data_IF_349527475897
#
_entry.id   IF_349527475897
#
_cell.length_a   1.000
_cell.length_b   1.000
_cell.length_c   1.000
_cell.angle_alpha   90.00
_cell.angle_beta   90.00
_cell.angle_gamma   90.00
#
_symmetry.space_group_name_H-M   'P 1'
#
loop_
_entity.id
_entity.type
_entity.pdbx_description
1 polymer ?
#
# COMPACT_ATOMS: atom_id res chain seq x y z
N UNK A 1 -6.95 12.74 20.17
CA UNK A 1 -6.66 12.45 18.94
C UNK A 1 -7.62 13.81 18.61
N UNK A 2 -7.02 14.62 17.67
CA UNK A 2 -7.99 15.12 16.75
C UNK A 2 -9.38 15.28 16.44
N UNK A 3 -10.20 15.33 16.22
CA UNK A 3 -11.33 15.69 15.36
C UNK A 3 -10.44 15.79 14.07
N UNK A 4 -10.14 14.65 12.53
CA UNK A 4 -9.74 15.02 11.52
C UNK A 4 -10.94 14.81 10.82
N UNK A 5 -11.56 15.91 10.22
CA UNK A 5 -12.71 15.30 9.21
C UNK A 5 -12.33 15.46 7.53
N UNK A 6 -11.36 15.39 7.88
CA UNK A 6 -10.42 15.40 5.73
C UNK A 6 -9.42 13.89 6.04
N UNK A 7 -9.72 13.11 7.46
CA UNK A 7 -9.45 11.57 7.00
C UNK A 7 -10.04 10.72 7.47
N UNK A 8 -11.59 10.79 6.05
CA UNK A 8 -12.48 10.26 6.10
C UNK A 8 -12.90 10.03 4.58
N UNK A 9 -13.34 8.51 4.33
CA UNK A 9 -13.03 8.37 3.01
C UNK A 9 -14.47 7.88 2.74
N UNK A 10 -14.81 8.08 0.98
CA UNK A 10 -16.05 7.19 0.66
C UNK A 10 -15.83 7.16 -0.61
N UNK A 11 -15.54 6.30 -0.77
CA UNK A 11 -15.05 5.39 -2.07
C UNK A 11 -15.72 5.80 -3.45
N UNK A 12 -15.29 6.72 -4.06
CA UNK A 12 -15.38 6.92 -5.51
C UNK A 12 -15.26 6.27 -6.54
N UNK A 13 -13.81 6.18 -6.72
CA UNK A 13 -13.42 4.97 -7.77
C UNK A 13 -12.48 3.96 -7.25
N UNK A 14 -11.97 2.71 -7.71
CA UNK A 14 -10.62 2.15 -7.39
C UNK A 14 -10.17 1.45 -8.73
N UNK A 15 -8.46 1.28 -8.25
CA UNK A 15 -7.93 0.32 -9.14
C UNK A 15 -7.36 -0.74 -8.57
N UNK A 16 -7.16 -1.69 -9.42
CA UNK A 16 -6.32 -2.66 -8.97
C UNK A 16 -4.69 -2.73 -9.87
N UNK A 17 -3.91 -2.87 -9.39
CA UNK A 17 -2.95 -2.88 -10.15
C UNK A 17 -1.58 -3.78 -9.85
N UNK A 18 -0.84 -4.51 -10.95
CA UNK A 18 0.34 -5.46 -10.70
C UNK A 18 1.15 -5.05 -11.84
N UNK A 19 2.24 -5.26 -10.85
CA UNK A 19 3.77 -4.84 -11.35
C UNK A 19 4.79 -5.96 -11.28
N UNK A 20 5.96 -6.32 -11.88
CA UNK A 20 7.03 -7.75 -10.90
C UNK A 20 7.22 -6.79 -9.81
N UNK A 21 7.61 -8.10 -8.69
CA UNK A 21 7.77 -8.11 -7.52
C UNK A 21 8.94 -7.04 -7.43
N UNK A 22 9.00 -6.32 -6.07
CA UNK A 22 10.17 -5.59 -5.81
C UNK A 22 9.49 -4.13 -6.43
N UNK A 23 8.72 -3.83 -7.71
CA UNK A 23 8.23 -2.58 -8.57
C UNK A 23 7.97 -1.45 -7.06
N UNK A 24 8.61 -0.21 -6.63
CA UNK A 24 8.17 0.94 -5.80
C UNK A 24 7.05 1.26 -6.53
N UNK A 25 6.31 1.81 -5.31
CA UNK A 25 5.29 2.69 -5.54
C UNK A 25 5.62 3.62 -6.37
N UNK A 26 4.23 4.08 -7.34
CA UNK A 26 4.14 5.35 -7.82
C UNK A 26 4.17 6.31 -7.21
N UNK A 27 5.01 7.47 -7.57
CA UNK A 27 4.70 8.51 -6.81
C UNK A 27 3.55 9.53 -7.32
N UNK A 28 2.95 9.09 -8.14
CA UNK A 28 1.47 9.29 -8.45
C UNK A 28 0.49 7.99 -8.83
N UNK A 29 -0.41 8.01 -7.86
CA UNK A 29 -1.35 7.29 -7.56
C UNK A 29 -2.57 7.36 -8.61
N UNK A 30 -2.46 7.89 -9.14
CA UNK A 30 -3.72 8.46 -10.73
C UNK A 30 -3.53 8.27 -11.97
N UNK A 31 -1.80 8.11 -12.05
CA UNK A 31 -1.26 7.33 -13.80
C UNK A 31 0.04 6.84 -13.34
N UNK A 32 -0.51 5.82 -12.97
CA UNK A 32 0.41 4.92 -12.36
C UNK A 32 0.75 4.16 -13.74
N UNK A 33 2.18 4.50 -14.12
CA UNK A 33 2.90 4.38 -15.65
C UNK A 33 3.48 2.76 -15.83
N UNK A 34 4.27 2.26 -17.09
CA UNK A 34 4.83 1.05 -16.84
C UNK A 34 5.82 1.32 -15.40
N UNK A 35 6.22 -0.27 -14.86
CA UNK A 35 5.64 -1.49 -15.41
C UNK A 35 4.10 -1.46 -14.60
N UNK A 36 3.63 -0.62 -13.71
CA UNK A 36 2.38 -0.98 -13.15
C UNK A 36 1.00 -0.98 -14.30
N UNK A 37 0.30 -2.32 -14.36
CA UNK A 37 -0.81 -3.13 -15.14
C UNK A 37 -1.90 -2.91 -14.53
N UNK A 38 -2.86 -2.48 -14.61
CA UNK A 38 -4.22 -2.77 -14.02
C UNK A 38 -4.30 -4.29 -14.57
N UNK A 39 -5.31 -4.72 -13.46
CA UNK A 39 -5.99 -6.14 -13.26
C UNK A 39 -7.41 -6.50 -14.48
N UNK A 40 -7.70 -5.43 -14.80
CA UNK A 40 -9.02 -5.01 -15.16
C UNK A 40 -10.36 -4.69 -14.55
N UNK A 41 -11.76 -4.61 -15.46
CA UNK A 41 -12.64 -4.71 -14.76
C UNK A 41 -13.45 -5.27 -13.44
N UNK A 42 -13.47 -4.46 -12.07
CA UNK A 42 -13.65 -4.83 -10.53
C UNK A 42 -14.95 -5.00 -10.35
N UNK A 43 -15.38 -5.60 -9.12
CA UNK A 43 -17.10 -5.14 -8.76
C UNK A 43 -17.28 -3.79 -8.08
N UNK A 44 -18.15 -3.24 -8.59
CA UNK A 44 -18.63 -2.67 -7.38
C UNK A 44 -19.10 -2.13 -6.45
N UNK A 45 -19.72 -3.40 -6.10
CA UNK A 45 -20.17 -3.56 -4.76
C UNK A 45 -19.37 -4.60 -3.83
N UNK A 46 -18.52 -5.00 -4.27
CA UNK A 46 -17.63 -5.89 -3.57
C UNK A 46 -16.06 -4.98 -3.81
N UNK A 47 -16.29 -4.74 -3.45
CA UNK A 47 -14.90 -3.43 -3.43
C UNK A 47 -13.01 -3.79 -3.11
N UNK A 48 -13.19 -4.24 -2.06
CA UNK A 48 -11.92 -4.77 -1.27
C UNK A 48 -12.66 -5.49 0.16
N UNK A 49 -12.10 -6.39 0.64
CA UNK A 49 -12.01 -6.89 1.87
C UNK A 49 -10.76 -7.19 2.52
N UNK A 50 -10.46 -7.23 3.55
CA UNK A 50 -8.73 -7.22 4.24
C UNK A 50 -9.14 -8.39 5.72
N UNK A 51 -8.81 -9.91 5.25
CA UNK A 51 -9.03 -10.72 6.52
C UNK A 51 -7.82 -10.90 6.95
N UNK A 52 -7.59 -10.72 8.34
CA UNK A 52 -6.12 -11.09 8.93
C UNK A 52 -6.39 -12.48 10.11
N UNK A 53 -5.32 -13.52 9.65
CA UNK A 53 -5.35 -14.69 10.52
C UNK A 53 -4.12 -14.47 11.25
N UNK A 54 -4.11 -15.03 12.64
CA UNK A 54 -3.10 -16.08 13.41
C UNK A 54 -2.99 -14.67 14.23
N UNK A 55 -0.98 -14.59 15.15
CA UNK A 55 -1.53 -13.50 16.19
C UNK A 55 -1.29 -14.15 17.58
N UNK A 56 -1.79 -15.62 17.57
CA UNK A 56 -2.51 -16.11 18.76
C UNK A 56 -1.24 -16.02 19.87
N UNK A 57 -1.53 -15.37 21.34
CA UNK A 57 -0.52 -15.65 22.18
C UNK A 57 -0.13 -17.49 22.83
N UNK A 58 0.44 -17.94 22.64
CA UNK A 58 0.66 -18.98 23.29
C UNK A 58 1.57 -18.93 24.63
N UNK A 59 1.09 -19.02 25.77
CA UNK A 59 1.60 -19.02 27.04
C UNK A 59 2.42 -20.19 27.63
N UNK A 60 3.97 -20.16 27.37
CA UNK A 60 4.82 -21.03 27.82
C UNK A 60 5.17 -20.84 29.36
N UNK A 61 4.58 -21.91 30.02
CA UNK A 61 4.97 -22.30 31.64
C UNK A 61 6.00 -23.01 32.02
N UNK A 62 6.27 -22.92 33.07
CA UNK A 62 7.40 -24.02 33.65
C UNK A 62 6.63 -24.61 34.88
N UNK A 63 6.78 -25.39 35.46
CA UNK A 63 6.09 -25.98 36.69
C UNK A 63 6.06 -25.43 37.87
N UNK A 64 7.32 -24.08 38.12
CA UNK A 64 7.29 -23.10 38.78
C UNK A 64 6.54 -21.92 38.42
N UNK A 65 6.75 -21.48 37.19
CA UNK A 65 5.67 -20.55 36.68
C UNK A 65 4.71 -20.86 35.36
N UNK A 66 3.28 -20.95 35.50
CA UNK A 66 2.63 -21.30 35.00
C UNK A 66 2.57 -20.38 33.87
N UNK A 67 2.95 -18.73 33.43
CA UNK A 67 3.00 -18.35 32.66
C UNK A 67 4.53 -17.11 32.38
N UNK A 68 5.33 -17.91 32.29
CA UNK A 68 6.61 -17.53 32.01
C UNK A 68 7.42 -16.46 31.13
N UNK A 69 6.51 -17.08 29.58
CA UNK A 69 7.10 -16.04 28.75
C UNK A 69 5.63 -16.33 27.73
N UNK A 70 5.07 -15.36 26.92
CA UNK A 70 3.83 -15.42 25.90
C UNK A 70 5.07 -15.11 24.26
N UNK A 71 4.73 -16.23 23.54
CA UNK A 71 5.25 -15.73 21.85
C UNK A 71 3.78 -15.55 21.19
N UNK A 72 3.89 -14.67 20.24
CA UNK A 72 2.90 -14.64 19.17
C UNK A 72 3.14 -15.30 18.21
N UNK A 73 2.31 -16.01 17.57
CA UNK A 73 2.50 -16.27 16.20
C UNK A 73 2.31 -15.20 15.17
N UNK A 74 2.97 -15.42 13.73
CA UNK A 74 3.10 -14.45 12.52
C UNK A 74 1.47 -13.75 12.57
N UNK A 75 1.34 -12.80 11.92
CA UNK A 75 -0.38 -12.45 11.35
C UNK A 75 -0.01 -11.99 10.44
N UNK A 76 -0.68 -13.40 9.48
CA UNK A 76 -1.48 -13.06 7.72
C UNK A 76 -1.85 -12.44 7.52
N UNK A 77 -2.17 -11.58 6.41
CA UNK A 77 -3.55 -11.21 6.07
C UNK A 77 -3.25 -11.09 4.60
N UNK A 78 -5.21 -11.39 4.27
CA UNK A 78 -5.20 -11.50 2.94
C UNK A 78 -6.47 -10.24 2.56
N UNK A 79 -6.13 -9.73 1.14
CA UNK A 79 -6.81 -9.37 0.51
C UNK A 79 -7.82 -9.38 -0.44
N UNK A 80 -8.92 -9.48 -0.76
CA UNK A 80 -9.65 -9.91 -1.73
C UNK A 80 -10.90 -8.95 -2.35
N UNK A 81 -10.68 -9.52 -3.76
CA UNK A 81 -11.70 -8.07 -4.04
C UNK A 81 -11.77 -8.96 -5.38
N UNK A 82 -13.28 -9.09 -6.42
CA UNK A 82 -13.91 -9.41 -7.18
C UNK A 82 -14.20 -9.16 -8.50
N UNK A 83 -12.85 -9.86 -9.44
CA UNK A 83 -12.46 -9.11 -11.06
C UNK A 83 -13.70 -10.10 -11.69
N UNK A 84 -14.52 -8.79 -13.12
CA UNK A 84 -15.32 -9.10 -13.41
C UNK A 84 -15.15 -9.01 -14.94
N UNK A 85 -13.43 -9.40 -15.40
CA UNK A 85 -12.99 -9.32 -16.83
C UNK A 85 -12.41 -10.98 -16.72
N UNK A 86 -13.11 -11.65 -17.89
CA UNK A 86 -12.84 -13.43 -18.33
C UNK A 86 -11.83 -12.84 -19.19
N UNK A 87 -11.03 -12.38 -19.58
CA UNK A 87 -9.72 -12.51 -20.48
C UNK A 87 -8.44 -13.45 -19.98
N UNK A 88 -8.11 -13.68 -20.82
CA UNK A 88 -6.84 -14.54 -20.28
C UNK A 88 -5.73 -14.14 -19.08
N UNK A 89 -5.41 -12.39 -19.55
CA UNK A 89 -4.99 -12.09 -18.16
C UNK A 89 -5.61 -12.25 -16.98
N UNK A 90 -7.10 -12.02 -16.68
CA UNK A 90 -7.88 -12.35 -15.45
C UNK A 90 -7.75 -13.89 -15.11
N UNK A 91 -7.88 -15.00 -16.15
CA UNK A 91 -8.36 -15.96 -15.90
C UNK A 91 -7.32 -16.59 -15.46
N UNK A 92 -5.90 -16.38 -16.09
CA UNK A 92 -4.69 -16.59 -15.56
C UNK A 92 -4.32 -15.63 -13.58
N UNK A 93 -4.59 -14.69 -13.02
CA UNK A 93 -4.95 -14.41 -12.03
C UNK A 93 -6.07 -15.37 -11.17
N UNK A 94 -6.89 -15.93 -11.46
CA UNK A 94 -7.85 -16.98 -10.76
C UNK A 94 -7.56 -18.06 -11.34
N UNK A 95 -6.87 -18.69 -12.03
CA UNK A 95 -6.44 -20.11 -12.40
C UNK A 95 -5.31 -20.57 -11.81
N UNK A 96 -4.20 -19.62 -11.73
CA UNK A 96 -3.01 -19.62 -11.65
C UNK A 96 -2.33 -19.52 -13.26
N UNK A 97 -0.75 -18.75 -12.83
CA UNK A 97 0.02 -18.28 -14.04
C UNK A 97 0.39 -18.90 -14.96
N UNK A 98 0.59 -20.73 -14.50
CA UNK A 98 0.46 -21.79 -15.31
C UNK A 98 -0.80 -21.81 -16.13
N UNK A 99 -1.99 -21.55 -15.92
CA UNK A 99 -2.99 -21.77 -17.11
C UNK A 99 -2.37 -22.05 -18.73
N UNK A 100 -2.44 -22.87 -19.46
CA UNK A 100 -2.22 -22.70 -21.14
C UNK A 100 -3.45 -22.23 -21.60
N UNK A 101 -3.22 -21.33 -22.56
CA UNK A 101 -3.75 -21.00 -23.75
C UNK A 101 -3.94 -22.05 -24.75
N UNK A 102 -4.94 -22.57 -25.04
CA UNK A 102 -5.20 -23.47 -26.06
C UNK A 102 -4.88 -23.13 -27.14
N UNK A 103 -4.80 -24.70 -28.15
CA UNK A 103 -5.00 -23.70 -29.71
C UNK A 103 -6.40 -23.65 -30.09
N UNK A 104 -7.83 -23.55 -29.41
CA UNK A 104 -8.90 -23.08 -29.94
C UNK A 104 -8.73 -21.42 -29.22
N UNK A 105 -8.19 -21.17 -28.44
CA UNK A 105 -8.47 -19.78 -27.71
C UNK A 105 -8.40 -20.43 -26.45
N UNK A 106 -9.10 -21.26 -26.01
CA UNK A 106 -9.65 -21.11 -24.36
C UNK A 106 -8.45 -21.31 -23.30
N UNK A 107 -8.85 -21.41 -22.39
CA UNK A 107 -7.59 -21.09 -20.86
C UNK A 107 -8.18 -22.98 -20.50
N UNK A 108 -7.04 -23.49 -20.82
CA UNK A 108 -7.08 -25.09 -19.46
C UNK A 108 -6.55 -24.51 -18.06
N UNK A 109 -7.67 -24.79 -17.26
CA UNK A 109 -7.65 -24.81 -15.99
C UNK A 109 -6.37 -25.93 -15.53
N UNK A 110 -5.33 -25.72 -15.51
CA UNK A 110 -3.98 -27.22 -14.93
C UNK A 110 -4.49 -27.27 -13.49
N UNK A 111 -4.05 -28.69 -13.46
CA UNK A 111 -4.19 -29.63 -12.28
C UNK A 111 -3.34 -29.05 -11.16
N UNK A 112 -2.33 -28.44 -11.14
CA UNK A 112 -1.90 -28.19 -10.55
C UNK A 112 -1.72 -26.71 -10.67
N UNK A 113 -2.29 -25.43 -10.43
CA UNK A 113 -2.02 -24.42 -10.27
C UNK A 113 -1.08 -23.51 -9.44
N UNK A 114 -0.61 -22.84 -10.51
CA UNK A 114 0.56 -21.91 -9.66
C UNK A 114 0.25 -20.20 -9.51
N UNK A 115 0.29 -19.80 -8.19
CA UNK A 115 -0.39 -18.47 -8.13
C UNK A 115 0.74 -17.82 -8.74
N UNK A 116 -0.39 -16.26 -9.06
CA UNK A 116 0.97 -15.50 -9.87
C UNK A 116 1.51 -14.65 -8.17
N UNK A 117 2.95 -14.45 -9.03
CA UNK A 117 3.54 -13.37 -7.40
C UNK A 117 3.73 -12.26 -8.17
N UNK A 118 3.48 -11.22 -7.77
CA UNK A 118 3.46 -9.88 -8.11
C UNK A 118 3.72 -8.76 -6.95
N UNK A 119 4.12 -7.47 -7.20
CA UNK A 119 3.77 -6.34 -6.53
C UNK A 119 2.51 -6.13 -7.02
N UNK A 120 1.57 -5.90 -5.79
CA UNK A 120 0.30 -5.31 -5.68
C UNK A 120 0.03 -3.72 -5.45
N UNK A 121 -1.08 -3.89 -5.87
CA UNK A 121 -1.60 -1.95 -5.76
C UNK A 121 -2.88 -1.73 -5.94
N UNK A 122 -3.56 -1.30 -4.52
CA UNK A 122 -5.40 -0.88 -4.79
C UNK A 122 -5.17 0.43 -4.28
N UNK A 123 -5.53 1.35 -5.41
CA UNK A 123 -5.64 2.48 -5.06
C UNK A 123 -7.17 2.69 -5.23
N UNK A 124 -7.65 4.00 -4.19
CA UNK A 124 -8.83 4.25 -4.11
C UNK A 124 -8.93 5.66 -4.04
N UNK A 125 -9.96 6.65 -4.71
CA UNK A 125 -10.04 7.84 -5.25
C UNK A 125 -11.49 8.55 -4.69
N UNK A 126 -11.05 9.05 -3.47
CA UNK A 126 -12.19 10.24 -3.17
C UNK A 126 -12.29 11.64 -3.37
N UNK A 127 -12.63 11.97 -4.82
CA UNK A 127 -12.54 13.25 -5.26
C UNK A 127 -11.03 13.95 -5.45
N UNK A 128 -10.46 14.65 -4.39
CA UNK A 128 -8.90 14.65 -4.45
C UNK A 128 -8.40 14.14 -4.08
N UNK A 129 -9.07 13.40 -2.96
CA UNK A 129 -8.39 12.24 -1.80
C UNK A 129 -8.02 10.97 -2.59
N UNK A 130 -6.41 10.48 -2.21
CA UNK A 130 -5.95 9.36 -3.02
C UNK A 130 -5.54 8.95 -1.90
N UNK A 131 -6.07 7.19 -1.66
CA UNK A 131 -5.88 6.52 -0.39
C UNK A 131 -5.35 4.64 -0.91
N UNK A 132 -4.05 4.54 -1.25
CA UNK A 132 -3.57 3.14 -1.36
C UNK A 132 -2.88 1.98 -0.54
N UNK A 133 -3.67 1.07 -0.71
CA UNK A 133 -2.94 -0.01 -0.21
C UNK A 133 -1.76 -0.91 -1.33
N UNK A 134 -0.49 -0.69 -0.80
CA UNK A 134 0.63 -1.32 -1.54
C UNK A 134 1.66 -2.37 -0.89
N UNK A 135 1.46 -3.39 -1.33
CA UNK A 135 2.56 -4.55 -1.24
C UNK A 135 3.83 -4.42 -2.38
N UNK A 136 5.26 -4.80 -1.95
CA UNK A 136 5.84 -4.86 -3.09
C UNK A 136 6.36 -6.42 -3.49
N UNK A 137 5.75 -7.36 -2.47
CA UNK A 137 5.24 -8.68 -2.79
C UNK A 137 4.25 -9.41 -2.48
N UNK A 138 3.38 -10.04 -3.05
CA UNK A 138 2.27 -10.87 -2.82
C UNK A 138 1.90 -11.79 -4.15
N UNK A 139 1.18 -12.82 -3.56
CA UNK A 139 0.72 -13.94 -3.97
C UNK A 139 -1.06 -13.84 -4.47
N UNK A 140 -1.02 -13.67 -5.34
CA UNK A 140 -1.88 -13.66 -6.26
C UNK A 140 -3.05 -14.89 -6.71
N UNK A 141 -3.89 -15.67 -6.24
CA UNK A 141 -4.77 -16.86 -6.15
C UNK A 141 -6.28 -16.44 -6.11
N UNK A 142 -6.82 -17.93 -6.43
CA UNK A 142 -8.35 -18.06 -6.14
C UNK A 142 -8.74 -18.09 -4.75
N UNK A 143 -9.42 -16.84 -4.56
CA UNK A 143 -10.07 -16.68 -3.52
C UNK A 143 -11.43 -17.83 -2.65
N UNK A 144 -12.14 -17.66 -3.67
CA UNK A 144 -13.17 -18.51 -3.46
C UNK A 144 -13.97 -19.09 -5.00
N UNK A 145 -15.13 -20.12 -5.07
CA UNK A 145 -15.66 -20.28 -5.88
C UNK A 145 -16.73 -19.33 -6.67
N UNK A 146 -16.45 -19.55 -8.01
CA UNK A 146 -16.96 -18.63 -9.14
C UNK A 146 -18.51 -18.88 -8.96
N UNK A 147 -19.45 -17.51 -8.60
CA UNK A 147 -20.91 -18.06 -8.88
C UNK A 147 -21.54 -16.77 -9.56
N UNK A 148 -22.62 -17.85 -10.38
CA UNK A 148 -23.51 -16.78 -11.24
C UNK A 148 -24.94 -16.39 -11.02
N UNK A 149 -25.01 -15.03 -9.85
CA UNK A 149 -26.07 -14.93 -9.07
C UNK A 149 -27.07 -14.59 -9.86
N UNK A 150 -27.36 -14.17 -11.01
CA UNK A 150 -28.72 -13.99 -11.58
C UNK A 150 -28.27 -12.99 -12.94
N UNK A 151 -28.94 -13.04 -13.94
CA UNK A 151 -28.50 -12.48 -15.23
C UNK A 151 -28.77 -10.63 -15.17
N UNK A 152 -29.12 -10.13 -13.90
CA UNK A 152 -28.70 -8.80 -13.72
C UNK A 152 -27.28 -8.46 -12.82
N UNK A 153 -27.01 -8.84 -12.32
CA UNK A 153 -25.72 -9.30 -11.80
C UNK A 153 -24.05 -9.43 -13.06
N UNK A 154 -23.22 -8.75 -12.68
CA UNK A 154 -21.76 -9.06 -13.72
C UNK A 154 -21.05 -10.49 -12.91
N UNK A 155 -20.84 -11.43 -13.69
CA UNK A 155 -19.85 -12.55 -13.23
C UNK A 155 -19.16 -11.87 -12.32
N UNK A 156 -18.95 -13.01 -11.23
CA UNK A 156 -17.34 -12.42 -10.66
C UNK A 156 -16.29 -13.57 -10.61
N UNK A 157 -15.40 -13.24 -10.28
CA UNK A 157 -13.67 -14.36 -9.72
C UNK A 157 -12.94 -13.93 -8.86
N UNK A 158 -13.76 -13.97 -7.91
CA UNK A 158 -13.31 -13.69 -6.38
C UNK A 158 -11.40 -14.16 -6.26
N UNK A 159 -10.72 -12.85 -6.10
CA UNK A 159 -9.47 -13.08 -6.22
C UNK A 159 -8.56 -12.75 -4.85
N UNK A 160 -8.32 -13.81 -4.53
CA UNK A 160 -7.29 -13.25 -3.25
C UNK A 160 -5.27 -12.79 -3.18
N UNK A 161 -5.17 -11.98 -2.58
CA UNK A 161 -4.04 -11.35 -2.51
C UNK A 161 -3.18 -11.60 -0.83
N UNK A 162 -1.94 -12.36 -1.36
CA UNK A 162 -1.61 -12.68 -0.05
C UNK A 162 -0.42 -11.67 0.09
N UNK A 163 -0.38 -10.51 0.61
CA UNK A 163 1.22 -9.80 0.74
C UNK A 163 2.25 -10.32 1.29
N UNK A 164 3.48 -10.46 1.11
CA UNK A 164 4.59 -11.47 1.51
C UNK A 164 5.76 -9.69 1.82
N UNK A 165 6.62 -10.58 3.27
CA UNK A 165 7.63 -10.01 3.75
C UNK A 165 8.64 -9.59 2.17
N UNK A 166 9.45 -8.62 1.61
CA UNK A 166 10.31 -8.62 0.21
C UNK A 166 11.43 -7.64 0.86
N UNK A 167 12.32 -8.40 0.69
CA UNK A 167 14.12 -7.89 0.90
C UNK A 167 14.18 -8.05 3.09
N UNK A 168 14.65 -6.57 3.96
CA UNK A 168 14.95 -7.00 4.46
C UNK A 168 13.41 -5.92 5.14
N UNK A 169 12.10 -5.73 4.57
CA UNK A 169 11.17 -4.77 5.01
C UNK A 169 10.45 -5.64 6.54
N UNK A 170 10.41 -4.62 7.32
CA UNK A 170 9.94 -5.38 8.31
C UNK A 170 8.40 -5.75 8.21
N UNK A 171 7.44 -4.87 7.55
CA UNK A 171 6.41 -5.22 6.84
C UNK A 171 5.87 -5.52 5.78
N UNK A 172 4.86 -6.20 5.75
CA UNK A 172 4.02 -6.85 4.53
C UNK A 172 3.91 -6.50 3.02
N UNK A 173 3.06 -4.80 3.60
CA UNK A 173 2.58 -4.12 2.95
C UNK A 173 2.19 -2.57 3.72
N UNK A 174 2.45 -1.90 2.75
CA UNK A 174 2.32 -0.39 3.23
C UNK A 174 0.97 0.46 3.19
N UNK A 175 0.34 1.52 3.80
CA UNK A 175 -1.04 2.18 3.57
C UNK A 175 -0.54 3.57 3.53
N UNK A 176 -1.27 4.24 2.05
CA UNK A 176 -1.10 5.47 1.95
C UNK A 176 -1.87 6.22 3.10
N UNK A 177 -1.74 7.33 4.37
CA UNK A 177 -2.89 7.90 5.22
C UNK A 177 -3.20 9.18 4.23
N UNK A 178 -4.38 9.28 4.23
CA UNK A 178 -5.42 10.06 3.70
C UNK A 178 -4.94 11.38 4.76
N UNK A 179 -4.97 12.81 4.26
CA UNK A 179 -4.47 13.99 4.72
C UNK A 179 -3.41 14.08 4.89
N UNK A 180 -2.51 13.61 4.96
CA UNK A 180 -1.09 13.55 4.55
C UNK A 180 -0.49 13.68 3.13
N UNK A 181 -0.32 14.80 2.54
CA UNK A 181 0.22 15.12 1.43
C UNK A 181 1.82 15.23 1.96
N UNK A 182 2.96 14.48 1.30
CA UNK A 182 4.57 15.01 1.32
C UNK A 182 4.69 16.06 1.25
N UNK A 183 5.30 16.86 2.50
CA UNK A 183 5.90 17.94 2.17
C UNK A 183 6.89 18.64 1.07
N UNK A 184 6.37 19.58 0.40
CA UNK A 184 7.08 20.33 -1.01
C UNK A 184 7.54 21.38 -0.36
N UNK A 185 7.15 21.92 0.57
CA UNK A 185 8.22 23.16 1.07
C UNK A 185 7.70 22.85 2.72
N UNK A 186 9.26 23.74 2.79
CA UNK A 186 9.41 23.96 4.60
C UNK A 186 9.80 26.03 4.62
N UNK A 187 8.74 26.30 5.84
CA UNK A 187 9.19 27.42 6.66
C UNK A 187 9.96 27.41 7.36
N UNK A 188 10.72 28.45 7.81
CA UNK A 188 11.66 28.64 8.70
C UNK A 188 11.16 29.43 9.84
N UNK A 189 11.38 28.40 11.51
CA UNK A 189 10.72 28.51 12.68
C UNK A 189 11.27 27.67 13.59
N UNK A 190 10.54 28.15 14.66
CA UNK A 190 11.65 27.81 16.07
C UNK A 190 10.22 26.74 16.67
N UNK A 191 9.83 25.56 16.36
CA UNK A 191 10.28 25.01 14.98
C UNK A 191 9.49 25.80 14.02
N UNK A 192 10.24 25.35 12.74
CA UNK A 192 9.08 25.95 11.45
C UNK A 192 8.27 24.81 10.87
N UNK A 193 7.73 25.21 9.95
CA UNK A 193 6.25 24.33 9.03
C UNK A 193 6.61 23.80 8.02
N UNK A 194 6.23 22.48 7.96
CA UNK A 194 5.77 22.22 6.41
C UNK A 194 4.80 22.65 5.77
N UNK A 195 4.62 22.75 4.22
CA UNK A 195 3.95 22.89 3.34
C UNK A 195 3.44 21.77 2.40
N UNK A 196 2.39 21.62 1.76
CA UNK A 196 1.24 22.12 2.37
C UNK A 196 1.01 21.67 3.84
N UNK A 197 -0.21 22.69 4.87
CA UNK A 197 -0.43 21.97 5.70
C UNK A 197 -0.85 20.86 6.02
N UNK A 198 -0.72 20.37 7.38
CA UNK A 198 -1.33 18.98 7.65
C UNK A 198 -0.22 18.17 6.45
N UNK A 199 0.41 18.52 5.80
CA UNK A 199 1.80 17.92 4.99
C UNK A 199 2.52 16.60 6.05
N UNK A 200 2.65 15.40 5.62
CA UNK A 200 3.43 14.66 6.34
C UNK A 200 4.63 15.15 6.31
N UNK A 201 5.45 15.21 7.63
CA UNK A 201 6.68 15.51 7.27
C UNK A 201 7.75 14.44 7.34
N UNK A 202 8.80 15.05 6.10
CA UNK A 202 9.80 13.87 5.72
C UNK A 202 10.38 13.54 6.23
N UNK A 203 10.36 12.22 6.58
CA UNK A 203 10.98 10.67 7.31
C UNK A 203 12.58 10.88 7.93
N UNK A 204 13.23 11.34 7.37
CA UNK A 204 14.68 11.50 7.69
C UNK A 204 15.24 13.03 6.89
N UNK A 205 16.39 13.30 6.83
CA UNK A 205 17.27 14.54 6.14
C UNK A 205 17.32 14.16 5.01
N UNK A 206 17.23 13.07 4.61
CA UNK A 206 17.21 12.14 3.18
C UNK A 206 16.15 12.58 1.80
N UNK A 207 15.49 12.52 2.92
CA UNK A 207 13.64 12.56 2.32
C UNK A 207 13.37 14.26 2.06
N UNK A 208 14.31 14.98 2.75
CA UNK A 208 13.93 16.46 2.46
C UNK A 208 14.40 17.13 1.09
N UNK A 209 15.23 16.30 0.19
CA UNK A 209 15.99 16.90 -1.07
C UNK A 209 14.82 17.23 -1.86
N UNK A 210 13.51 16.94 -2.12
CA UNK A 210 12.80 17.59 -2.72
C UNK A 210 12.06 18.91 -2.34
N UNK A 211 11.97 19.31 -1.38
CA UNK A 211 11.48 20.26 -0.02
C UNK A 211 11.98 21.41 -0.38
N UNK A 212 11.11 22.44 -0.81
CA UNK A 212 11.91 24.02 -0.88
C UNK A 212 11.71 24.37 0.31
N UNK A 213 13.26 25.04 0.50
CA UNK A 213 13.27 25.85 2.34
C UNK A 213 12.14 27.39 1.60
N UNK A 214 11.43 27.82 2.44
CA UNK A 214 11.38 29.56 2.62
C UNK A 214 11.33 30.04 4.00
N UNK A 215 12.81 31.21 3.92
CA UNK A 215 13.17 31.46 2.60
C UNK A 215 14.14 30.50 2.18
N UNK A 216 14.92 30.66 0.39
CA UNK A 216 15.48 29.98 0.28
C UNK A 216 16.75 30.86 0.52
N UNK A 217 17.13 31.49 1.42
CA UNK A 217 18.49 31.93 2.22
C UNK A 217 18.73 30.92 3.28
N UNK A 218 19.91 31.31 3.25
CA UNK A 218 20.34 29.99 4.77
C UNK A 218 19.47 30.77 5.88
N UNK A 219 18.92 29.85 6.40
CA UNK A 219 18.26 30.45 7.99
C UNK A 219 18.79 30.68 9.18
N UNK A 220 18.41 31.56 10.15
CA UNK A 220 18.75 32.62 10.94
C UNK A 220 19.20 31.30 11.91
N UNK A 221 20.08 31.76 13.45
CA UNK A 221 20.57 30.72 14.50
C UNK A 221 19.35 29.90 15.19
N UNK A 222 19.31 28.95 15.64
CA UNK A 222 18.00 28.22 16.22
C UNK A 222 16.89 27.83 15.22
N UNK A 223 16.73 28.40 14.10
CA UNK A 223 15.74 28.04 13.38
C UNK A 223 16.40 26.62 12.50
N UNK A 224 14.70 25.47 12.83
CA UNK A 224 14.62 24.50 12.17
C UNK A 224 13.41 24.12 12.13
N UNK A 225 13.27 22.88 11.08
CA UNK A 225 12.06 21.97 11.35
C UNK A 225 12.43 20.50 11.70
N UNK A 226 11.27 20.21 12.54
CA UNK A 226 10.94 18.36 12.96
C UNK A 226 10.61 17.88 11.99
N UNK A 227 11.49 16.54 11.86
CA UNK A 227 11.27 15.43 10.89
C UNK A 227 10.57 14.07 11.35
N UNK A 228 10.02 13.25 10.75
CA UNK A 228 9.19 12.47 10.77
C UNK A 228 9.70 11.20 12.26
N UNK A 229 11.09 10.99 12.21
CA UNK A 229 12.13 10.41 13.05
C UNK A 229 12.54 11.22 13.86
N UNK A 230 12.26 12.58 14.50
CA UNK A 230 12.16 13.24 15.70
C UNK A 230 13.53 14.09 15.29
N UNK A 231 14.25 13.89 14.29
CA UNK A 231 15.48 15.17 14.44
C UNK A 231 14.73 16.07 13.91
N UNK A 232 16.06 16.92 13.36
CA UNK A 232 15.73 18.33 13.31
C UNK A 232 16.68 18.28 12.33
N UNK A 233 16.32 19.51 11.03
CA UNK A 233 16.86 19.98 9.72
C UNK A 233 16.52 21.70 9.60
N UNK A 234 17.37 21.56 9.08
CA UNK A 234 17.24 23.04 8.54
C UNK A 234 18.34 23.55 7.32
N UNK A 235 17.80 24.96 6.48
CA UNK A 235 18.52 25.21 5.30
C UNK A 235 19.50 25.86 5.48
N UNK A 236 20.93 25.94 5.02
CA UNK A 236 21.91 26.37 4.87
C UNK A 236 21.99 27.41 4.42
N UNK A 237 21.25 27.80 2.67
CA UNK A 237 21.59 28.58 1.49
C UNK A 237 21.36 27.77 0.27
N UNK A 238 22.08 26.38 0.43
CA UNK A 238 22.51 25.77 -0.63
C UNK A 238 21.56 23.80 -0.02
N UNK A 239 22.11 23.32 0.77
CA UNK A 239 21.64 22.01 0.93
C UNK A 239 20.94 22.31 2.41
N UNK A 240 20.08 20.98 2.64
CA UNK A 240 19.52 20.74 4.17
C UNK A 240 20.20 20.08 5.14
N UNK A 241 20.50 20.58 5.95
CA UNK A 241 21.64 20.17 7.49
C UNK A 241 20.94 19.67 8.05
N UNK A 242 21.74 18.91 9.25
CA UNK A 242 21.20 18.27 10.16
C UNK A 242 21.27 19.36 11.56
N UNK A 243 20.37 19.49 12.29
CA UNK A 243 20.26 20.22 13.71
C UNK A 243 18.97 21.74 13.00
N UNK A 244 19.63 22.03 14.51
CA UNK A 244 19.29 23.82 14.16
C UNK A 244 20.23 24.80 13.52
N UNK A 245 20.33 26.17 12.71
CA UNK A 245 21.39 26.84 11.79
C UNK A 245 21.72 26.92 12.94
#
# INVERSE_FOLDING_TARGET
>A
MALNDNATLVIGSGNYLTAPVGTDLPEDLLVPTSPWSSVGHTSLEDILSIASEGGEATTIGTLQNKSLRTKYSARTETMTFTLQQFDIPGLKLYYGSNAPVLPNGTVGVPTEPTPTTAAFLAVFVDGENHFAFYAPKAEIYRADDVSFGDTESLAGLPIGVKPMAFGSNTYTYAITPLGGSVATGATAGTPGSFTPTDSVAPANLAAMASVIATPSSAWTTGQNVILGDASTAHWDGDSWESGAA
#
